data_IF_320651856516
#
_entry.id   IF_320651856516
#
_cell.length_a   1.000
_cell.length_b   1.000
_cell.length_c   1.000
_cell.angle_alpha   90.00
_cell.angle_beta   90.00
_cell.angle_gamma   90.00
#
_symmetry.space_group_name_H-M   'P 1'
#
loop_
_entity.id
_entity.type
_entity.pdbx_description
1 polymer ?
#
# COMPACT_ATOMS: atom_id res chain seq x y z
N UNK A 1 -23.71 6.13 -27.91
CA UNK A 1 -22.24 6.30 -27.48
C UNK A 1 -21.48 5.79 -28.74
N UNK A 2 -20.70 6.96 -29.16
CA UNK A 2 -19.49 6.50 -30.14
C UNK A 2 -18.57 5.38 -29.58
N UNK A 3 -18.40 4.31 -30.46
CA UNK A 3 -17.25 3.24 -30.33
C UNK A 3 -15.93 3.50 -30.16
N UNK A 4 -15.80 4.70 -31.08
CA UNK A 4 -14.43 5.57 -30.83
C UNK A 4 -14.27 6.26 -29.89
N UNK A 5 -14.73 6.65 -29.34
CA UNK A 5 -14.72 7.63 -28.25
C UNK A 5 -14.39 6.32 -26.88
N UNK A 6 -15.28 5.26 -26.86
CA UNK A 6 -15.18 4.19 -26.00
C UNK A 6 -14.07 3.27 -25.70
N UNK A 7 -13.38 2.90 -27.36
CA UNK A 7 -11.69 2.75 -27.10
C UNK A 7 -10.95 4.05 -27.09
N UNK A 8 -11.19 5.03 -27.07
CA UNK A 8 -10.31 6.27 -26.55
C UNK A 8 -10.27 6.06 -25.37
N UNK A 9 -11.37 6.08 -24.92
CA UNK A 9 -11.58 6.49 -22.94
C UNK A 9 -10.53 4.95 -22.59
N UNK A 10 -10.80 3.84 -22.74
CA UNK A 10 -10.29 2.42 -22.72
C UNK A 10 -8.79 3.00 -22.49
N UNK A 11 -8.36 3.68 -23.76
CA UNK A 11 -6.61 3.68 -24.07
C UNK A 11 -5.97 4.58 -23.21
N UNK A 12 -7.16 5.36 -22.80
CA UNK A 12 -6.69 6.29 -21.75
C UNK A 12 -6.26 5.84 -20.86
N UNK A 13 -7.43 4.98 -20.18
CA UNK A 13 -7.40 4.54 -18.87
C UNK A 13 -6.25 3.41 -18.81
N UNK A 14 -5.82 2.80 -19.68
CA UNK A 14 -4.42 1.93 -19.63
C UNK A 14 -3.41 2.37 -19.78
N UNK A 15 -3.18 3.17 -20.45
CA UNK A 15 -2.03 3.95 -20.45
C UNK A 15 -1.51 4.91 -19.27
N UNK A 16 -2.75 5.48 -18.84
CA UNK A 16 -2.36 6.31 -16.89
C UNK A 16 -2.52 5.58 -16.29
N UNK A 17 -2.51 4.43 -16.00
CA UNK A 17 -2.87 3.41 -15.50
C UNK A 17 -1.18 3.16 -14.82
N UNK A 18 -0.99 3.23 -13.46
CA UNK A 18 0.64 3.03 -13.54
C UNK A 18 1.19 1.77 -13.76
N UNK A 19 2.17 1.86 -14.39
CA UNK A 19 3.30 0.49 -14.37
C UNK A 19 3.20 -0.20 -13.29
N UNK A 20 2.48 -1.77 -13.04
CA UNK A 20 2.40 -2.10 -11.66
C UNK A 20 4.18 -2.78 -12.72
N UNK A 21 5.38 -2.11 -12.24
CA UNK A 21 6.47 -3.10 -12.51
C UNK A 21 6.32 -4.23 -11.02
N UNK A 22 5.86 -5.07 -11.74
CA UNK A 22 5.87 -6.43 -11.04
C UNK A 22 7.15 -6.58 -10.65
N UNK A 23 8.04 -6.49 -9.68
CA UNK A 23 8.97 -7.11 -9.41
C UNK A 23 8.94 -9.13 -9.52
N UNK A 24 9.01 -9.35 -10.01
CA UNK A 24 8.94 -10.91 -10.03
C UNK A 24 9.63 -11.26 -9.10
N UNK A 25 9.67 -11.64 -8.11
CA UNK A 25 10.62 -12.08 -6.88
C UNK A 25 11.28 -13.14 -7.38
N UNK A 26 12.48 -13.04 -7.78
CA UNK A 26 13.37 -13.96 -7.37
C UNK A 26 13.43 -14.12 -6.29
N UNK A 27 13.39 -15.49 -5.59
CA UNK A 27 13.70 -16.32 -4.85
C UNK A 27 15.41 -16.03 -4.44
N UNK A 28 16.29 -14.80 -4.47
CA UNK A 28 17.37 -14.94 -4.03
C UNK A 28 18.13 -15.30 -2.80
N UNK A 29 18.25 -16.72 -2.67
CA UNK A 29 18.76 -17.11 -1.67
C UNK A 29 20.27 -16.38 -1.55
N UNK A 30 20.51 -15.90 -0.21
CA UNK A 30 21.68 -15.61 0.70
C UNK A 30 22.88 -14.51 -0.39
N UNK A 31 22.97 -13.17 0.12
CA UNK A 31 24.03 -12.33 0.74
C UNK A 31 23.73 -11.55 1.61
N UNK A 32 24.57 -11.68 2.50
CA UNK A 32 24.50 -11.00 4.24
C UNK A 32 25.93 -9.84 3.51
N UNK A 33 24.85 -8.35 3.37
CA UNK A 33 25.72 -7.33 3.62
C UNK A 33 25.38 -7.05 4.64
N UNK A 34 26.56 -6.76 5.80
CA UNK A 34 26.72 -6.17 7.55
C UNK A 34 26.23 -4.53 6.91
N UNK A 35 25.46 -4.22 6.90
CA UNK A 35 25.26 -2.63 7.46
C UNK A 35 25.10 -2.81 9.21
N UNK A 36 25.98 -1.19 9.35
CA UNK A 36 25.85 -1.37 10.89
C UNK A 36 24.71 -1.48 11.35
N UNK A 37 24.90 -2.15 12.90
CA UNK A 37 24.04 -2.43 13.36
C UNK A 37 22.70 -1.29 14.38
N UNK A 38 22.36 -0.37 13.72
CA UNK A 38 21.07 0.55 14.67
C UNK A 38 20.47 -0.68 15.05
N UNK A 39 20.63 -0.12 16.57
CA UNK A 39 19.43 -0.75 17.41
C UNK A 39 17.90 -0.76 17.09
N UNK A 40 17.63 -2.00 16.41
CA UNK A 40 16.47 -2.18 15.75
C UNK A 40 15.12 -2.21 16.67
N UNK A 41 14.52 -1.01 17.20
CA UNK A 41 13.44 -1.02 17.84
C UNK A 41 12.04 -1.76 18.07
N UNK A 42 12.47 -2.26 18.57
CA UNK A 42 11.33 -3.54 19.06
C UNK A 42 9.93 -3.11 17.97
N UNK A 43 9.95 -2.34 17.14
CA UNK A 43 8.73 -1.65 16.26
C UNK A 43 8.97 -1.55 15.25
N UNK A 44 9.38 -2.55 14.61
CA UNK A 44 9.66 -2.97 13.33
C UNK A 44 8.89 -2.33 12.22
N UNK A 45 7.75 -2.33 12.23
CA UNK A 45 6.92 -2.01 11.12
C UNK A 45 5.89 -1.00 11.71
N UNK A 46 6.00 0.35 11.42
CA UNK A 46 5.54 1.68 12.32
C UNK A 46 4.85 1.76 11.18
N UNK A 47 3.43 2.55 11.58
CA UNK A 47 1.96 2.46 10.48
C UNK A 47 2.81 3.62 9.35
N UNK A 48 2.26 3.70 8.11
CA UNK A 48 3.38 4.26 7.05
C UNK A 48 1.86 5.77 7.12
N UNK A 49 2.78 6.97 7.15
CA UNK A 49 1.32 7.78 6.48
C UNK A 49 1.11 8.43 5.10
N UNK A 50 1.79 7.69 4.50
CA UNK A 50 0.48 7.56 3.13
C UNK A 50 1.59 6.34 2.42
N UNK A 51 0.91 5.85 1.62
CA UNK A 51 0.89 4.33 0.92
C UNK A 51 2.25 4.72 0.21
N UNK A 52 2.94 3.95 -0.34
CA UNK A 52 3.95 4.28 -1.17
C UNK A 52 3.16 3.54 -2.48
N UNK A 53 3.79 4.90 -3.91
CA UNK A 53 2.49 4.60 -5.16
C UNK A 53 2.46 3.50 -6.07
N UNK A 54 4.17 2.96 -6.04
CA UNK A 54 3.49 1.25 -6.50
C UNK A 54 2.60 0.12 -5.92
N UNK A 55 2.89 0.25 -4.25
CA UNK A 55 2.05 -0.56 -3.72
C UNK A 55 0.47 -0.26 -3.59
N UNK A 56 0.26 1.25 -3.61
CA UNK A 56 -1.66 1.80 -3.80
C UNK A 56 -1.97 1.16 -4.85
N UNK A 57 -1.74 1.04 -6.02
CA UNK A 57 -2.31 0.97 -7.10
C UNK A 57 -1.87 -0.80 -7.98
N UNK A 58 -0.78 -1.63 -7.01
CA UNK A 58 -0.78 -3.07 -7.21
C UNK A 58 -2.26 -3.91 -7.29
N UNK A 59 -3.21 -3.29 -6.47
CA UNK A 59 -4.77 -3.88 -6.53
C UNK A 59 -4.53 -5.94 -5.88
N UNK A 60 -3.10 -6.07 -5.61
CA UNK A 60 -2.62 -7.14 -5.33
C UNK A 60 -3.07 -7.17 -3.63
N UNK A 61 -3.32 -8.38 -2.88
CA UNK A 61 -2.92 -8.15 -1.35
C UNK A 61 -3.60 -7.02 -0.75
N UNK A 62 -4.55 -6.53 -1.00
CA UNK A 62 -5.49 -5.16 -0.32
C UNK A 62 -6.16 -5.32 0.14
N UNK A 63 -5.82 -6.34 1.74
CA UNK A 63 -6.89 -6.44 2.53
C UNK A 63 -6.99 -5.77 3.90
N UNK A 64 -7.82 -5.23 4.23
CA UNK A 64 -8.25 -4.87 5.50
C UNK A 64 -7.98 -5.95 6.88
N UNK A 65 -7.06 -5.33 7.42
CA UNK A 65 -7.24 -5.97 8.52
C UNK A 65 -7.20 -5.58 9.95
N UNK A 66 -7.72 -5.72 10.89
CA UNK A 66 -8.09 -5.29 12.02
C UNK A 66 -7.09 -5.69 12.85
N UNK A 67 -6.17 -4.50 13.49
CA UNK A 67 -5.40 -4.83 14.71
C UNK A 67 -5.71 -4.85 15.85
N UNK A 68 -5.43 -5.78 16.57
CA UNK A 68 -5.74 -5.41 18.64
C UNK A 68 -4.89 -4.48 19.11
N UNK A 69 -5.10 -3.20 18.90
CA UNK A 69 -4.39 -2.38 19.45
C UNK A 69 -5.76 -1.58 20.59
N UNK A 70 -4.66 -1.05 21.88
CA UNK A 70 -5.67 -0.58 22.68
C UNK A 70 -6.29 0.51 22.86
N UNK A 71 -5.35 1.61 21.93
CA UNK A 71 -6.25 2.96 21.29
C UNK A 71 -6.39 2.39 19.74
N UNK A 72 -7.63 3.36 19.19
CA UNK A 72 -7.96 3.50 18.25
C UNK A 72 -6.38 4.76 16.92
N UNK A 73 -6.25 4.18 16.41
CA UNK A 73 -5.67 5.82 15.31
C UNK A 73 -6.40 6.20 14.30
N UNK A 74 -6.23 7.41 14.05
CA UNK A 74 -6.62 8.53 13.01
C UNK A 74 -6.85 7.80 12.17
N UNK A 75 -8.05 7.77 10.90
CA UNK A 75 -7.77 7.90 9.29
C UNK A 75 -6.83 8.44 8.72
N UNK A 76 -6.23 7.72 7.90
CA UNK A 76 -5.46 8.55 6.86
C UNK A 76 -5.96 8.79 5.55
N UNK A 77 -7.01 8.52 5.08
CA UNK A 77 -7.96 9.37 3.99
C UNK A 77 -8.22 10.74 4.22
N UNK A 78 -8.17 11.42 2.96
CA UNK A 78 -8.28 12.88 2.86
C UNK A 78 -9.31 13.10 3.82
N UNK A 79 -9.36 14.27 5.13
CA UNK A 79 -10.08 15.12 5.63
C UNK A 79 -10.96 14.03 6.53
N UNK A 80 -10.54 12.57 6.54
CA UNK A 80 -11.16 11.26 7.60
C UNK A 80 -11.00 12.63 8.66
N UNK A 81 -12.18 12.13 9.99
CA UNK A 81 -11.63 12.77 11.39
C UNK A 81 -11.78 11.88 12.51
N UNK A 82 -12.45 10.23 11.66
CA UNK A 82 -12.94 9.33 12.44
C UNK A 82 -11.26 8.22 12.62
N UNK A 83 -11.80 7.64 13.77
CA UNK A 83 -10.67 6.87 14.18
C UNK A 83 -11.06 5.23 13.82
N UNK A 84 -9.72 4.55 13.63
CA UNK A 84 -9.89 3.09 13.36
C UNK A 84 -9.32 2.43 13.90
N UNK A 85 -9.41 1.31 14.11
CA UNK A 85 -8.15 -0.07 14.30
C UNK A 85 -8.00 -1.27 13.05
N UNK A 86 -8.53 -0.72 12.15
CA UNK A 86 -8.65 -1.45 10.37
C UNK A 86 -7.36 -0.57 9.87
N UNK A 87 -6.08 -1.91 9.44
CA UNK A 87 -5.13 -1.29 8.92
C UNK A 87 -5.19 -1.95 7.39
N UNK A 88 -4.54 -1.16 6.68
CA UNK A 88 -4.60 -2.26 5.53
C UNK A 88 -3.23 -2.72 5.30
N UNK A 89 -3.01 -4.45 5.06
CA UNK A 89 -1.89 -4.69 5.65
C UNK A 89 -0.36 -4.53 4.94
N UNK A 90 -0.56 -4.18 3.53
CA UNK A 90 0.32 -4.22 2.50
C UNK A 90 0.44 -2.91 2.56
N UNK A 91 -0.57 -1.77 2.48
CA UNK A 91 -0.26 -0.39 2.80
C UNK A 91 0.55 -0.07 3.89
N UNK A 92 0.56 -0.78 4.96
CA UNK A 92 0.33 -0.40 6.35
C UNK A 92 -0.53 0.80 6.88
N UNK A 93 -1.31 0.81 6.49
CA UNK A 93 -2.03 2.19 6.73
C UNK A 93 -3.40 2.25 7.09
N UNK A 94 -3.92 2.84 8.39
CA UNK A 94 -4.81 2.89 8.79
C UNK A 94 -6.32 3.44 7.94
N UNK A 95 -7.47 3.09 7.89
CA UNK A 95 -8.35 3.75 7.18
C UNK A 95 -9.36 3.03 8.04
N UNK A 96 -10.53 4.19 7.98
CA UNK A 96 -12.13 4.12 8.02
C UNK A 96 -12.74 3.71 7.19
N UNK A 97 -13.45 2.57 7.89
CA UNK A 97 -14.71 1.74 6.46
C UNK A 97 -15.83 2.55 6.50
#
# INVERSE_FOLDING_TARGET
MNLLKFKLEISKALVESPSSHRSIKEEEDGINLVSPSIKKSKYYNLPTKKPSHDKRYDMYEHFPCVDDISRTRKCMFENCENNSKTRYGKCNVYLCL
#
